data_IF_023967876910
#
_entry.id   IF_023967876910
#
_cell.length_a   1.000
_cell.length_b   1.000
_cell.length_c   1.000
_cell.angle_alpha   90.00
_cell.angle_beta   90.00
_cell.angle_gamma   90.00
#
_symmetry.space_group_name_H-M   'P 1'
#
loop_
_entity.id
_entity.type
_entity.pdbx_description
1 polymer ?
#
# COMPACT_ATOMS: atom_id res chain seq x y z
N UNK A 1 2.49 -40.03 -91.04
CA UNK A 1 2.83 -40.43 -89.29
C UNK A 1 3.81 -39.85 -88.54
N UNK A 2 3.77 -39.92 -87.07
CA UNK A 2 4.30 -39.35 -86.08
C UNK A 2 6.14 -38.71 -86.35
N UNK A 3 6.00 -37.72 -85.83
CA UNK A 3 7.55 -37.30 -84.86
C UNK A 3 7.17 -36.03 -84.11
N UNK A 4 7.67 -36.46 -82.65
CA UNK A 4 8.07 -35.32 -81.74
C UNK A 4 6.71 -34.23 -81.22
N UNK A 5 6.30 -33.88 -79.95
CA UNK A 5 7.81 -33.66 -78.91
C UNK A 5 7.14 -33.43 -77.39
N UNK A 6 7.70 -33.30 -76.29
CA UNK A 6 7.74 -33.56 -74.94
C UNK A 6 7.70 -32.07 -74.51
N UNK A 7 6.70 -31.76 -73.45
CA UNK A 7 7.01 -31.08 -72.36
C UNK A 7 6.05 -31.42 -71.24
N UNK A 8 6.86 -31.93 -70.29
CA UNK A 8 5.82 -32.21 -68.85
C UNK A 8 6.51 -31.59 -68.00
N UNK A 9 6.06 -29.94 -67.82
CA UNK A 9 5.95 -28.83 -66.91
C UNK A 9 5.77 -29.34 -65.24
N UNK A 10 7.18 -29.94 -64.44
CA UNK A 10 6.90 -30.09 -63.19
C UNK A 10 6.39 -28.27 -62.85
N UNK A 11 5.14 -28.42 -62.20
CA UNK A 11 4.47 -27.41 -61.10
C UNK A 11 4.72 -27.73 -60.00
N UNK A 12 6.02 -26.77 -59.28
CA UNK A 12 6.37 -26.56 -57.79
C UNK A 12 5.42 -26.79 -56.70
N UNK A 13 5.99 -27.70 -56.18
CA UNK A 13 5.63 -27.73 -55.20
C UNK A 13 5.85 -27.18 -53.74
N UNK A 14 5.62 -25.63 -53.92
CA UNK A 14 5.86 -25.04 -53.43
C UNK A 14 5.10 -24.44 -52.26
N UNK A 15 3.92 -25.03 -52.54
CA UNK A 15 2.20 -24.49 -50.89
C UNK A 15 2.38 -25.17 -50.26
N UNK A 16 2.94 -26.55 -50.22
CA UNK A 16 2.74 -27.90 -48.97
C UNK A 16 3.66 -27.49 -48.22
N UNK A 17 4.88 -27.16 -48.80
CA UNK A 17 6.23 -26.77 -47.09
C UNK A 17 5.56 -25.97 -46.34
N UNK A 18 5.00 -24.77 -47.25
CA UNK A 18 4.66 -23.30 -46.54
C UNK A 18 3.26 -23.69 -45.63
N UNK A 19 2.68 -24.67 -45.37
CA UNK A 19 1.44 -25.25 -45.08
C UNK A 19 1.89 -25.71 -43.66
N UNK A 20 2.62 -27.11 -44.17
CA UNK A 20 3.33 -27.80 -42.77
C UNK A 20 4.15 -27.05 -42.21
N UNK A 21 5.57 -25.86 -42.41
CA UNK A 21 6.39 -25.02 -42.07
C UNK A 21 5.13 -24.01 -40.51
N UNK A 22 3.75 -23.61 -41.85
CA UNK A 22 2.53 -23.00 -40.57
C UNK A 22 2.37 -23.84 -39.58
N UNK A 23 1.82 -25.20 -39.97
CA UNK A 23 1.30 -26.09 -38.87
C UNK A 23 2.35 -26.09 -37.54
N UNK A 24 3.64 -26.29 -37.97
CA UNK A 24 4.80 -26.20 -36.87
C UNK A 24 4.67 -25.09 -36.41
N UNK A 25 4.56 -23.89 -36.51
CA UNK A 25 4.68 -22.86 -36.10
C UNK A 25 3.58 -22.58 -34.94
N UNK A 26 2.59 -23.45 -35.25
CA UNK A 26 1.05 -23.41 -34.80
C UNK A 26 1.08 -24.04 -33.59
N UNK A 27 1.61 -25.36 -33.41
CA UNK A 27 2.08 -26.39 -32.68
C UNK A 27 3.17 -25.41 -31.46
N UNK A 28 3.73 -24.98 -31.90
CA UNK A 28 5.02 -24.30 -30.69
C UNK A 28 4.40 -23.13 -30.13
N UNK A 29 3.18 -22.70 -30.72
CA UNK A 29 2.23 -21.46 -30.02
C UNK A 29 1.02 -22.26 -29.12
N UNK A 30 0.88 -22.98 -28.99
CA UNK A 30 0.28 -24.22 -27.70
C UNK A 30 0.74 -24.15 -26.00
N UNK A 31 2.27 -23.53 -26.04
CA UNK A 31 1.95 -23.33 -24.60
C UNK A 31 1.52 -22.72 -23.64
N UNK A 32 0.29 -23.63 -23.12
CA UNK A 32 -0.70 -23.02 -22.03
C UNK A 32 0.28 -22.73 -20.78
N UNK A 33 0.63 -21.57 -20.60
CA UNK A 33 0.99 -21.10 -19.52
C UNK A 33 -0.23 -20.48 -18.29
N UNK A 34 0.02 -21.74 -17.43
CA UNK A 34 -1.00 -21.50 -16.17
C UNK A 34 -0.04 -20.28 -15.40
N UNK A 35 -1.03 -19.39 -15.24
CA UNK A 35 -1.02 -18.32 -14.38
C UNK A 35 -1.17 -18.74 -12.54
N UNK A 36 -0.25 -18.26 -12.16
CA UNK A 36 0.06 -18.52 -10.29
C UNK A 36 -1.42 -18.09 -9.95
N UNK A 37 -2.04 -19.16 -9.56
CA UNK A 37 -3.33 -18.63 -8.89
C UNK A 37 -3.13 -18.11 -7.25
N UNK A 38 -4.01 -17.27 -6.90
CA UNK A 38 -4.02 -17.39 -5.06
C UNK A 38 -5.44 -17.35 -4.85
N UNK A 39 -5.97 -18.68 -4.03
CA UNK A 39 -7.00 -18.14 -3.29
C UNK A 39 -6.60 -17.92 -2.11
N UNK A 40 -7.90 -17.42 -1.54
CA UNK A 40 -7.66 -16.52 -0.14
C UNK A 40 -8.72 -17.00 0.62
N UNK A 41 -8.40 -17.41 1.94
CA UNK A 41 -9.61 -17.61 3.29
C UNK A 41 -9.04 -16.52 4.39
N UNK A 42 -10.34 -15.62 4.45
CA UNK A 42 -10.29 -14.83 5.28
C UNK A 42 -11.06 -13.80 4.60
N UNK A 43 -10.94 -12.12 5.51
CA UNK A 43 -11.39 -11.11 5.19
C UNK A 43 -10.37 -10.12 5.28
N UNK A 44 -10.13 -9.41 3.53
CA UNK A 44 -9.21 -8.55 3.74
C UNK A 44 -9.93 -7.17 3.03
N UNK A 45 -10.76 -6.39 3.90
CA UNK A 45 -11.14 -5.15 3.44
C UNK A 45 -10.47 -4.00 2.94
N UNK A 46 -11.12 -3.42 1.81
CA UNK A 46 -10.24 -2.36 1.60
C UNK A 46 -10.46 -1.01 2.28
N UNK A 47 -10.90 -1.20 3.67
CA UNK A 47 -10.95 -0.15 4.18
C UNK A 47 -10.82 -0.89 5.74
N UNK A 48 -9.97 -0.53 6.98
CA UNK A 48 -9.63 -0.88 8.20
C UNK A 48 -8.93 -0.01 9.07
N UNK A 49 -9.13 0.10 10.59
CA UNK A 49 -9.01 0.94 11.16
C UNK A 49 -7.50 0.79 11.86
N UNK A 50 -6.69 1.58 12.01
CA UNK A 50 -5.38 1.67 12.66
C UNK A 50 -5.59 0.65 13.71
N UNK A 51 -4.30 -0.33 13.66
CA UNK A 51 -3.61 -1.20 14.85
C UNK A 51 -5.16 -1.87 14.84
N UNK A 52 -5.97 -2.72 14.26
CA UNK A 52 -6.72 -3.55 13.69
C UNK A 52 -5.62 -4.84 13.61
N UNK A 53 -5.96 -5.81 14.21
CA UNK A 53 -5.48 -7.32 13.69
C UNK A 53 -6.29 -8.18 12.58
N UNK A 54 -5.22 -8.48 11.72
CA UNK A 54 -5.59 -8.67 10.41
C UNK A 54 -5.16 -10.45 10.30
N UNK A 55 -5.77 -11.13 10.20
CA UNK A 55 -5.69 -12.54 9.71
C UNK A 55 -6.29 -13.42 8.71
N UNK A 56 -5.58 -14.18 7.39
CA UNK A 56 -6.11 -14.66 6.78
C UNK A 56 -4.68 -15.79 5.92
N UNK A 57 -5.63 -16.77 5.39
CA UNK A 57 -4.90 -17.56 4.57
C UNK A 57 -4.66 -17.73 3.20
N UNK A 58 -3.59 -17.42 2.78
CA UNK A 58 -3.52 -17.41 1.00
C UNK A 58 -2.98 -19.31 0.56
N UNK A 59 -4.04 -19.84 -0.31
CA UNK A 59 -3.45 -20.85 -1.10
C UNK A 59 -3.06 -20.56 -2.44
N UNK A 60 -1.18 -20.78 -3.02
CA UNK A 60 -1.09 -20.17 -3.53
C UNK A 60 -0.17 -21.58 -4.86
N UNK A 61 -0.49 -21.56 -6.00
CA UNK A 61 -1.05 -22.64 -6.66
C UNK A 61 -0.83 -22.53 -7.94
N UNK A 62 0.06 -23.61 -8.63
CA UNK A 62 0.24 -23.29 -10.21
C UNK A 62 1.65 -21.97 -10.19
N UNK A 63 2.64 -22.55 -9.75
CA UNK A 63 3.57 -21.68 -9.55
C UNK A 63 4.79 -21.75 -11.01
N UNK A 64 5.21 -20.91 -11.50
CA UNK A 64 5.84 -21.40 -12.44
C UNK A 64 7.08 -22.37 -12.60
N UNK A 65 7.92 -22.90 -13.19
CA UNK A 65 8.90 -23.84 -13.02
C UNK A 65 9.90 -23.48 -13.32
N UNK A 66 10.08 -21.60 -13.98
CA UNK A 66 11.17 -21.10 -14.28
C UNK A 66 11.28 -20.10 -13.24
N UNK A 67 10.30 -20.09 -11.92
CA UNK A 67 10.66 -19.35 -10.85
C UNK A 67 12.06 -20.26 -9.64
N UNK A 68 12.63 -19.49 -9.32
CA UNK A 68 13.31 -19.87 -8.33
C UNK A 68 13.13 -19.44 -6.75
N UNK A 69 12.41 -18.18 -6.72
CA UNK A 69 11.92 -17.83 -5.77
C UNK A 69 10.34 -17.14 -5.50
N UNK A 70 9.66 -17.22 -4.36
CA UNK A 70 8.56 -16.37 -4.23
C UNK A 70 8.79 -15.36 -3.38
N UNK A 71 8.58 -14.22 -3.37
CA UNK A 71 8.72 -12.76 -2.79
C UNK A 71 7.61 -12.91 -2.03
N UNK A 72 7.64 -12.55 -0.33
CA UNK A 72 6.45 -11.91 -0.13
C UNK A 72 7.04 -10.74 1.01
N UNK A 73 6.06 -9.67 0.60
CA UNK A 73 6.24 -8.16 1.22
C UNK A 73 4.57 -7.46 1.83
N UNK A 74 4.83 -7.42 2.99
CA UNK A 74 3.41 -6.82 3.53
C UNK A 74 4.11 -5.13 4.41
N UNK A 75 3.20 -4.67 4.36
CA UNK A 75 2.94 -3.05 5.12
C UNK A 75 2.45 -3.52 6.74
N UNK A 76 1.91 -4.92 6.75
CA UNK A 76 1.59 -5.18 8.20
C UNK A 76 2.63 -5.34 9.52
N UNK A 77 2.24 -5.07 10.78
CA UNK A 77 2.87 -4.77 12.15
C UNK A 77 3.25 -6.04 12.17
N UNK A 78 4.47 -7.64 13.13
CA UNK A 78 4.11 -8.17 14.02
C UNK A 78 3.33 -7.51 14.93
N UNK A 79 2.59 -9.25 15.51
CA UNK A 79 2.10 -8.82 16.70
C UNK A 79 2.81 -9.55 17.64
N UNK A 80 3.45 -9.41 18.83
CA UNK A 80 3.91 -10.37 19.89
C UNK A 80 3.76 -11.64 20.03
N UNK A 81 2.12 -12.01 19.42
CA UNK A 81 1.80 -13.73 20.06
C UNK A 81 1.74 -14.48 18.83
N UNK A 82 1.90 -14.05 17.64
CA UNK A 82 1.98 -14.20 17.15
C UNK A 82 3.14 -13.92 15.40
N UNK A 83 3.61 -15.44 14.79
CA UNK A 83 4.43 -15.23 13.82
C UNK A 83 3.59 -14.29 12.42
N UNK A 84 4.47 -13.23 11.56
CA UNK A 84 3.85 -12.80 11.12
C UNK A 84 3.16 -13.43 9.59
N UNK A 85 3.90 -14.46 9.08
CA UNK A 85 3.99 -15.16 8.18
C UNK A 85 3.95 -17.07 9.14
N UNK A 86 3.30 -17.69 8.87
CA UNK A 86 2.96 -18.71 8.91
C UNK A 86 2.92 -19.89 7.72
N UNK A 87 3.76 -20.84 6.99
CA UNK A 87 3.68 -21.70 6.37
C UNK A 87 3.28 -22.90 6.33
N UNK A 88 2.42 -22.99 6.75
CA UNK A 88 1.69 -24.63 7.29
C UNK A 88 2.13 -25.96 6.91
N UNK A 89 2.15 -25.79 5.46
CA UNK A 89 2.31 -27.08 4.58
C UNK A 89 3.93 -27.32 4.43
N UNK A 90 4.74 -26.39 5.22
CA UNK A 90 6.32 -26.16 4.84
C UNK A 90 6.96 -26.30 6.09
N UNK A 91 6.15 -25.90 7.46
CA UNK A 91 6.60 -25.85 8.77
C UNK A 91 7.58 -25.36 9.00
N UNK A 92 7.34 -23.69 8.87
CA UNK A 92 8.19 -22.51 8.72
C UNK A 92 7.48 -21.43 8.71
N UNK A 93 8.02 -20.69 9.99
CA UNK A 93 7.77 -19.31 10.40
C UNK A 93 8.86 -18.22 9.91
N UNK A 94 7.96 -16.69 9.51
CA UNK A 94 8.69 -15.34 9.31
C UNK A 94 8.32 -14.19 10.36
N UNK A 95 8.94 -13.89 10.37
CA UNK A 95 8.12 -12.01 11.22
C UNK A 95 9.33 -10.96 10.22
N UNK A 96 10.05 -11.35 9.08
CA UNK A 96 10.20 -9.70 8.97
C UNK A 96 9.50 -9.81 7.61
N UNK A 97 9.08 -8.41 7.50
CA UNK A 97 8.41 -7.47 6.74
C UNK A 97 8.59 -8.13 5.01
N UNK A 98 9.77 -8.49 4.50
CA UNK A 98 10.10 -8.99 3.21
C UNK A 98 10.71 -10.46 3.46
N UNK A 99 10.35 -11.59 2.91
CA UNK A 99 10.75 -12.70 3.03
C UNK A 99 11.02 -13.15 1.07
N UNK A 100 11.70 -13.89 1.05
CA UNK A 100 12.14 -14.83 0.23
C UNK A 100 12.05 -16.00 0.00
N UNK A 101 11.19 -16.96 -0.07
CA UNK A 101 11.12 -18.22 0.00
C UNK A 101 11.65 -19.03 -1.15
N UNK A 102 12.92 -19.87 -1.47
CA UNK A 102 12.86 -21.07 -2.33
C UNK A 102 11.75 -21.85 -2.96
N UNK A 103 11.80 -21.34 -4.37
CA UNK A 103 11.26 -22.79 -4.89
C UNK A 103 11.05 -23.45 -5.96
N UNK A 104 10.60 -24.69 -6.57
CA UNK A 104 11.12 -25.40 -7.54
C UNK A 104 9.88 -26.01 -8.38
N UNK A 105 10.27 -27.17 -9.05
CA UNK A 105 9.31 -27.76 -9.83
C UNK A 105 8.19 -28.78 -8.80
N UNK A 106 8.81 -29.25 -7.63
CA UNK A 106 8.38 -30.19 -6.20
C UNK A 106 7.14 -29.10 -5.57
N UNK A 107 7.50 -27.65 -6.10
CA UNK A 107 6.67 -26.78 -5.06
C UNK A 107 5.15 -26.90 -5.69
N UNK A 108 4.24 -27.33 -5.59
CA UNK A 108 3.33 -27.00 -6.15
C UNK A 108 2.36 -26.34 -5.84
N UNK A 109 2.14 -26.37 -4.38
CA UNK A 109 1.76 -25.52 -3.55
C UNK A 109 2.19 -24.57 -2.52
N UNK A 110 1.85 -23.71 -1.85
CA UNK A 110 2.57 -22.82 -0.84
C UNK A 110 1.02 -22.06 -0.13
N UNK A 111 0.92 -23.14 1.27
CA UNK A 111 0.14 -22.24 1.96
C UNK A 111 0.49 -21.43 2.83
N UNK A 112 -0.03 -20.43 3.21
CA UNK A 112 0.18 -19.32 4.42
C UNK A 112 -0.04 -18.66 4.89
N UNK A 113 -0.82 -18.67 6.29
CA UNK A 113 -1.53 -18.01 7.18
C UNK A 113 -0.56 -16.78 7.76
N UNK A 114 -1.35 -15.48 7.19
CA UNK A 114 -0.70 -13.99 7.63
C UNK A 114 -1.62 -13.52 8.81
N UNK A 115 -0.71 -13.07 9.94
CA UNK A 115 -1.07 -12.46 11.14
C UNK A 115 0.03 -11.42 11.49
N UNK A 116 -1.18 -10.24 11.07
CA UNK A 116 -0.58 -8.87 11.63
C UNK A 116 -1.61 -7.86 11.94
N UNK A 117 -1.21 -6.71 11.95
CA UNK A 117 -1.45 -5.41 12.36
C UNK A 117 -1.17 -4.41 11.63
N UNK A 118 -2.35 -3.70 11.55
CA UNK A 118 -2.57 -2.32 10.64
C UNK A 118 -1.88 -1.40 10.91
N UNK A 119 -0.69 -1.10 10.24
CA UNK A 119 0.26 -0.61 10.98
C UNK A 119 -0.48 1.39 11.67
N UNK A 120 0.89 1.46 12.44
CA UNK A 120 0.20 3.22 13.34
C UNK A 120 0.33 3.99 12.36
N UNK A 121 -0.16 5.48 12.19
CA UNK A 121 -0.07 6.39 11.48
C UNK A 121 -0.43 7.53 12.51
N UNK A 122 -1.13 7.39 13.28
CA UNK A 122 -1.27 8.65 14.35
C UNK A 122 -0.05 8.83 14.93
N UNK A 123 0.64 10.13 15.04
CA UNK A 123 1.36 10.35 15.94
C UNK A 123 1.10 11.57 16.83
N UNK A 124 0.96 11.62 18.33
CA UNK A 124 0.80 12.50 19.40
C UNK A 124 1.83 12.64 20.00
N UNK A 125 2.58 14.63 19.73
CA UNK A 125 3.18 14.90 20.90
C UNK A 125 2.51 16.17 21.39
N UNK A 126 2.98 16.32 22.94
CA UNK A 126 2.24 16.97 23.86
C UNK A 126 3.33 18.04 24.02
N UNK A 127 3.27 19.56 24.22
CA UNK A 127 3.99 20.73 24.32
C UNK A 127 3.20 21.31 25.70
N UNK A 128 3.74 21.67 26.69
CA UNK A 128 2.91 22.60 27.35
C UNK A 128 1.76 23.27 27.43
N UNK A 129 0.56 21.93 27.48
CA UNK A 129 -0.78 22.05 27.39
C UNK A 129 -1.79 22.06 26.21
N UNK A 130 -0.68 21.86 24.91
CA UNK A 130 -1.45 21.33 23.49
C UNK A 130 -0.73 19.96 23.09
N UNK A 131 -1.88 19.45 22.65
CA UNK A 131 -1.67 18.10 21.50
C UNK A 131 -1.66 18.11 20.31
N UNK A 132 -0.57 17.99 19.98
CA UNK A 132 -0.37 18.13 18.47
C UNK A 132 -0.81 16.35 17.62
N UNK A 133 -1.61 16.30 17.09
CA UNK A 133 -2.04 15.22 16.21
C UNK A 133 -1.56 14.97 14.87
N UNK A 134 -0.48 14.62 14.58
CA UNK A 134 -0.51 14.53 12.85
C UNK A 134 -0.63 13.16 12.68
N UNK A 135 -0.97 12.69 11.30
CA UNK A 135 -1.24 11.40 10.47
C UNK A 135 -0.52 11.17 9.33
N UNK A 136 0.04 9.98 9.06
CA UNK A 136 0.77 9.81 8.11
C UNK A 136 -0.20 9.87 6.77
N UNK A 137 0.17 9.46 5.80
CA UNK A 137 -0.60 8.88 4.88
C UNK A 137 -1.79 7.85 4.94
N UNK A 138 -2.86 7.28 4.68
CA UNK A 138 -3.60 6.97 4.98
C UNK A 138 -3.68 5.52 3.68
N UNK A 139 -3.24 6.02 2.94
CA UNK A 139 -2.89 5.14 1.23
C UNK A 139 -1.92 4.68 0.76
N UNK A 140 -1.62 3.96 0.10
CA UNK A 140 -0.29 3.40 -0.18
C UNK A 140 0.29 1.71 0.44
N UNK A 141 -0.79 1.34 1.77
CA UNK A 141 -0.29 0.30 1.93
C UNK A 141 -0.74 -0.91 1.49
N UNK A 142 -0.53 -2.52 1.69
CA UNK A 142 -0.44 -3.72 1.28
C UNK A 142 -0.86 -4.75 2.33
N UNK A 143 -1.56 -5.54 2.18
CA UNK A 143 -1.65 -6.58 2.88
C UNK A 143 -0.89 -7.65 3.10
N UNK A 144 -0.35 -8.22 1.57
CA UNK A 144 0.73 -8.22 1.11
C UNK A 144 1.13 -7.88 -0.65
N UNK A 145 2.31 -8.19 -1.01
CA UNK A 145 2.67 -8.11 -2.26
C UNK A 145 3.59 -9.34 -2.24
N UNK A 146 3.32 -10.49 -3.60
CA UNK A 146 3.48 -11.67 -3.75
C UNK A 146 4.27 -11.33 -5.55
N UNK A 147 5.45 -11.75 -5.43
CA UNK A 147 6.38 -11.74 -6.72
C UNK A 147 7.24 -12.73 -6.98
N UNK A 148 7.31 -13.27 -8.11
CA UNK A 148 8.01 -14.85 -8.50
C UNK A 148 9.09 -13.83 -9.24
N UNK A 149 10.77 -14.85 -9.04
CA UNK A 149 11.99 -14.17 -9.61
C UNK A 149 12.68 -15.25 -9.80
N UNK A 150 13.46 -15.09 -10.93
CA UNK A 150 14.66 -16.27 -11.10
C UNK A 150 15.62 -16.27 -10.12
N UNK A 151 16.78 -16.88 -10.33
CA UNK A 151 18.44 -16.97 -9.99
C UNK A 151 18.50 -15.49 -9.75
N UNK A 152 18.39 -14.69 -10.55
CA UNK A 152 19.00 -13.44 -11.20
C UNK A 152 18.61 -12.29 -10.54
N UNK A 153 17.83 -12.54 -9.66
CA UNK A 153 16.64 -11.18 -9.58
C UNK A 153 15.89 -10.87 -10.22
N UNK A 154 15.74 -11.36 -11.75
CA UNK A 154 14.65 -10.68 -12.41
C UNK A 154 13.26 -11.33 -12.34
N UNK A 155 11.98 -10.12 -11.93
CA UNK A 155 10.55 -10.57 -12.06
C UNK A 155 10.18 -11.37 -13.25
N UNK A 156 9.34 -12.35 -12.41
CA UNK A 156 9.05 -13.28 -14.25
C UNK A 156 7.31 -12.80 -14.06
N UNK A 157 6.69 -12.62 -12.40
CA UNK A 157 5.50 -12.81 -12.56
C UNK A 157 5.49 -11.42 -11.31
N UNK A 158 4.48 -10.50 -11.30
CA UNK A 158 3.82 -9.99 -10.29
C UNK A 158 2.30 -10.67 -9.97
N UNK A 159 2.16 -11.88 -8.85
CA UNK A 159 0.98 -12.28 -8.22
C UNK A 159 0.00 -11.75 -8.29
N UNK A 160 0.47 -11.23 -6.97
CA UNK A 160 -0.70 -10.24 -6.22
C UNK A 160 -0.05 -9.10 -5.32
N UNK A 161 -1.09 -8.13 -5.57
CA UNK A 161 -0.77 -6.92 -4.37
C UNK A 161 -2.27 -6.69 -4.05
N UNK A 162 -2.43 -6.33 -2.71
CA UNK A 162 -3.29 -6.31 -1.95
C UNK A 162 -3.83 -4.98 -1.26
N UNK A 163 -3.83 -3.58 -1.63
CA UNK A 163 -3.87 -2.75 -1.11
C UNK A 163 -4.94 -2.70 -0.08
N UNK A 164 -4.50 -1.58 0.70
CA UNK A 164 -6.05 -1.28 1.67
C UNK A 164 -5.76 0.64 2.40
N UNK A 165 -6.35 0.83 2.65
CA UNK A 165 -6.75 2.29 3.34
C UNK A 165 -7.12 2.28 4.28
N UNK A 166 -6.50 3.09 5.29
CA UNK A 166 -6.41 3.01 6.62
C UNK A 166 -7.28 4.27 6.99
N UNK A 167 -8.55 3.65 7.74
CA UNK A 167 -9.54 4.25 8.13
C UNK A 167 -8.88 5.41 9.64
N UNK A 168 -9.53 6.73 9.39
CA UNK A 168 -9.47 7.54 10.89
C UNK A 168 -10.81 7.98 10.89
N UNK A 169 -11.13 7.46 11.85
CA UNK A 169 -13.06 8.20 11.57
C UNK A 169 -12.97 9.47 12.39
N UNK A 170 -12.10 9.78 13.08
CA UNK A 170 -12.07 11.14 13.66
C UNK A 170 -11.59 12.22 12.80
N UNK A 171 -10.83 11.94 11.36
CA UNK A 171 -10.70 12.93 10.77
C UNK A 171 -12.02 12.86 9.51
N UNK A 172 -12.75 12.10 9.36
CA UNK A 172 -13.69 11.54 8.64
C UNK A 172 -14.96 12.41 9.07
N UNK A 173 -15.03 11.99 10.63
CA UNK A 173 -16.19 13.05 11.33
C UNK A 173 -15.69 14.63 11.66
N UNK A 174 -14.51 14.72 11.37
CA UNK A 174 -14.35 16.59 11.65
C UNK A 174 -14.47 17.25 10.11
N UNK A 175 -14.14 16.06 9.15
CA UNK A 175 -14.51 16.58 7.71
C UNK A 175 -16.36 16.34 7.14
N UNK A 176 -16.98 15.86 7.89
CA UNK A 176 -18.24 15.81 7.57
C UNK A 176 -18.85 17.45 8.52
N UNK A 177 -18.10 17.65 9.69
CA UNK A 177 -18.88 18.57 10.41
C UNK A 177 -18.27 19.97 10.02
N UNK A 178 -17.26 20.12 9.29
CA UNK A 178 -16.71 21.50 8.61
C UNK A 178 -17.56 21.50 7.37
N UNK A 179 -18.00 20.80 6.52
CA UNK A 179 -18.78 21.13 5.98
C UNK A 179 -20.25 21.65 5.84
N UNK A 180 -20.33 21.30 7.01
CA UNK A 180 -21.93 22.19 7.65
C UNK A 180 -21.63 23.65 7.60
N UNK A 181 -20.46 24.24 7.60
CA UNK A 181 -20.03 25.42 8.01
C UNK A 181 -20.58 25.82 6.75
N UNK A 182 -21.25 27.24 6.47
CA UNK A 182 -21.73 27.75 5.37
C UNK A 182 -20.45 28.26 4.20
N UNK A 183 -19.38 28.96 5.22
CA UNK A 183 -18.16 30.19 5.40
C UNK A 183 -17.13 29.01 4.91
N UNK A 184 -17.07 29.39 3.05
CA UNK A 184 -15.21 28.83 2.90
C UNK A 184 -14.22 29.08 3.51
N UNK A 185 -13.83 29.91 3.66
CA UNK A 185 -12.96 30.81 4.34
C UNK A 185 -12.32 29.88 6.48
N UNK A 186 -13.58 29.35 7.14
CA UNK A 186 -13.65 29.09 8.02
C UNK A 186 -13.31 27.62 7.35
N UNK A 187 -14.33 26.84 6.50
CA UNK A 187 -13.68 25.42 5.97
C UNK A 187 -12.38 25.26 5.90
N UNK A 188 -11.84 26.11 4.93
CA UNK A 188 -10.31 25.84 4.42
C UNK A 188 -9.68 26.07 5.77
N UNK A 189 -9.77 27.15 7.42
CA UNK A 189 -8.89 27.45 8.28
C UNK A 189 -9.04 26.20 9.07
N UNK A 190 -10.10 25.63 9.44
CA UNK A 190 -10.70 24.48 10.33
C UNK A 190 -9.52 23.63 9.62
N UNK A 191 -9.44 23.23 8.36
CA UNK A 191 -8.96 22.11 7.49
C UNK A 191 -7.19 22.60 8.12
N UNK A 192 -6.81 23.63 7.74
CA UNK A 192 -5.42 24.22 7.71
C UNK A 192 -4.90 23.56 9.45
N UNK A 193 -6.02 24.19 10.27
CA UNK A 193 -5.31 23.93 12.24
C UNK A 193 -5.82 22.13 12.05
N UNK A 194 -6.41 21.62 11.90
CA UNK A 194 -6.32 20.18 12.21
C UNK A 194 -5.30 19.62 11.11
N UNK A 195 -4.91 19.62 9.97
CA UNK A 195 -3.76 19.39 9.20
C UNK A 195 -2.62 19.54 9.59
N UNK A 196 -2.45 20.71 10.68
CA UNK A 196 -0.56 21.19 11.28
C UNK A 196 -1.00 20.25 12.60
N UNK A 197 -2.10 19.49 13.14
CA UNK A 197 -2.08 18.54 13.92
C UNK A 197 -2.90 19.60 15.29
N UNK A 198 -3.75 20.69 15.34
CA UNK A 198 -4.23 21.12 16.18
C UNK A 198 -5.88 20.58 16.35
N UNK A 199 -5.74 19.30 16.27
CA UNK A 199 -7.31 18.43 16.15
C UNK A 199 -7.78 18.90 17.15
N UNK A 200 -7.75 19.14 18.56
CA UNK A 200 -8.72 19.45 19.37
C UNK A 200 -9.09 21.05 19.04
N UNK A 201 -8.18 22.04 18.92
CA UNK A 201 -8.41 23.42 19.24
C UNK A 201 -8.86 23.74 17.39
N UNK A 202 -8.62 22.79 16.71
CA UNK A 202 -9.70 23.07 15.25
C UNK A 202 -11.19 22.38 15.64
N UNK A 203 -10.85 21.09 16.38
CA UNK A 203 -12.53 20.70 16.91
C UNK A 203 -13.36 21.63 17.68
N UNK A 204 -13.01 22.12 18.64
CA UNK A 204 -13.77 22.77 19.70
C UNK A 204 -14.06 24.65 18.58
N UNK A 205 -13.47 24.82 17.75
CA UNK A 205 -13.79 25.83 16.85
C UNK A 205 -14.83 25.83 16.02
N UNK A 206 -14.50 24.35 15.23
CA UNK A 206 -15.65 23.73 14.58
C UNK A 206 -17.19 23.69 15.42
N UNK A 207 -16.78 23.19 16.21
CA UNK A 207 -18.15 22.69 17.62
C UNK A 207 -19.06 24.10 17.74
N UNK A 208 -18.38 25.14 18.23
CA UNK A 208 -18.90 26.57 17.95
C UNK A 208 -19.70 26.76 16.65
N UNK A 209 -18.96 26.77 15.60
CA UNK A 209 -19.39 27.01 14.24
C UNK A 209 -20.45 26.74 13.85
N UNK A 210 -20.87 25.64 14.03
CA UNK A 210 -21.98 24.24 13.95
C UNK A 210 -23.13 24.54 14.81
N UNK A 211 -22.85 24.82 16.15
CA UNK A 211 -23.69 25.06 17.52
C UNK A 211 -24.55 26.31 16.80
N UNK A 212 -26.02 26.55 17.38
CA UNK A 212 -26.82 27.34 16.60
C UNK A 212 -27.06 28.40 18.13
N UNK A 213 -25.85 28.20 18.89
CA UNK A 213 -25.81 28.94 20.14
C UNK A 213 -24.91 30.60 19.93
N UNK A 214 -25.69 31.81 20.15
CA UNK A 214 -25.25 32.89 19.94
C UNK A 214 -24.04 32.90 20.67
N UNK A 215 -22.59 33.11 19.45
CA UNK A 215 -21.90 34.05 19.84
C UNK A 215 -22.07 35.04 20.64
N UNK A 216 -20.97 35.21 21.86
CA UNK A 216 -20.74 36.36 22.39
C UNK A 216 -20.04 37.32 21.52
N UNK A 217 -20.63 38.77 21.59
CA UNK A 217 -20.50 39.64 20.85
C UNK A 217 -18.97 40.32 20.42
N UNK A 218 -18.04 39.64 21.11
CA UNK A 218 -16.42 39.83 21.35
C UNK A 218 -15.66 38.53 20.14
N UNK A 219 -16.59 37.69 19.99
CA UNK A 219 -15.44 36.47 19.01
C UNK A 219 -14.94 36.75 18.11
N UNK A 220 -15.18 38.09 17.34
CA UNK A 220 -14.13 38.45 16.73
C UNK A 220 -12.75 39.02 16.37
N UNK A 221 -12.73 39.20 18.10
CA UNK A 221 -11.76 39.12 18.41
C UNK A 221 -10.46 37.62 18.99
N UNK A 222 -11.57 36.46 19.13
CA UNK A 222 -10.63 35.48 19.53
C UNK A 222 -9.66 34.65 18.72
N UNK A 223 -10.82 34.36 17.29
CA UNK A 223 -9.80 33.93 16.18
C UNK A 223 -7.97 34.72 16.07
N UNK A 224 -8.41 36.57 16.47
CA UNK A 224 -6.94 36.87 16.11
C UNK A 224 -5.89 36.65 16.37
N UNK A 225 -6.47 36.76 18.02
CA UNK A 225 -5.15 36.49 19.11
C UNK A 225 -4.87 34.84 19.33
N UNK A 226 -6.02 34.32 19.31
CA UNK A 226 -5.83 32.96 19.85
C UNK A 226 -4.51 32.29 18.27
N UNK A 227 -4.58 32.75 17.31
CA UNK A 227 -4.59 32.16 16.24
C UNK A 227 -2.98 32.46 15.84
N UNK A 228 -2.86 33.96 16.57
CA UNK A 228 -1.55 34.59 15.99
C UNK A 228 -0.70 33.89 17.01
N UNK A 229 -0.97 33.67 18.26
CA UNK A 229 -0.10 32.91 19.06
C UNK A 229 0.20 31.43 18.69
N UNK A 230 -0.72 30.42 18.72
CA UNK A 230 -0.78 28.91 18.00
C UNK A 230 0.25 28.96 16.73
N UNK A 231 0.18 30.18 15.86
CA UNK A 231 0.70 29.68 15.10
C UNK A 231 2.24 30.48 14.98
N UNK A 232 2.28 31.05 15.71
CA UNK A 232 3.84 31.87 16.39
C UNK A 232 4.77 30.93 17.16
N UNK A 233 3.57 30.29 17.73
CA UNK A 233 4.30 28.76 18.83
C UNK A 233 4.66 27.88 17.64
N UNK A 234 3.72 27.38 16.90
CA UNK A 234 4.44 26.04 15.61
C UNK A 234 5.46 26.76 14.68
N UNK A 235 5.96 28.06 14.67
CA UNK A 235 7.25 28.40 13.71
C UNK A 235 8.15 28.21 14.60
N UNK A 236 7.82 29.21 15.75
CA UNK A 236 8.56 29.38 16.52
C UNK A 236 9.46 27.44 17.17
N UNK A 237 8.74 26.60 17.22
CA UNK A 237 9.06 25.04 18.09
C UNK A 237 10.28 24.73 17.03
N UNK A 238 9.81 25.24 15.18
CA UNK A 238 10.58 24.74 14.02
C UNK A 238 11.78 25.20 14.15
N UNK A 239 11.94 26.70 14.67
CA UNK A 239 13.02 27.32 14.34
C UNK A 239 14.24 26.99 15.76
N UNK A 240 13.40 26.44 17.08
CA UNK A 240 14.40 25.94 18.23
C UNK A 240 14.80 24.45 17.91
N UNK A 241 14.74 23.76 17.33
CA UNK A 241 15.34 22.44 16.55
C UNK A 241 16.70 22.59 15.77
N UNK A 242 17.00 23.50 15.54
CA UNK A 242 18.08 23.92 14.42
C UNK A 242 19.08 23.99 15.50
N UNK A 243 19.40 24.86 16.68
CA UNK A 243 20.63 25.42 17.27
C UNK A 243 20.49 24.26 18.76
N UNK A 244 21.22 22.88 18.32
CA UNK A 244 21.96 22.47 19.49
C UNK A 244 22.76 21.23 18.06
N UNK A 245 23.69 21.93 17.40
CA UNK A 245 24.54 21.66 16.78
C UNK A 245 26.10 21.98 17.42
N UNK A 246 26.92 21.23 18.17
CA UNK A 246 27.96 21.75 18.21
C UNK A 246 28.54 22.92 18.69
N UNK A 247 28.85 23.17 20.36
CA UNK A 247 29.90 23.80 20.78
C UNK A 247 30.76 22.84 21.54
N UNK A 248 31.79 22.41 20.75
CA UNK A 248 32.99 21.04 20.90
C UNK A 248 33.75 21.45 20.48
N UNK A 249 34.54 22.49 20.37
CA UNK A 249 35.87 22.97 20.04
C UNK A 249 35.98 24.12 20.59
N UNK A 250 37.05 24.68 21.52
CA UNK A 250 38.43 24.73 21.48
C UNK A 250 38.95 24.46 23.08
N UNK A 251 39.94 23.77 23.21
CA UNK A 251 41.38 24.37 23.96
C UNK A 251 42.14 23.19 23.29
N UNK A 252 43.48 23.72 23.13
CA UNK A 252 44.70 23.34 23.00
C UNK A 252 44.76 21.90 24.09
#
# INVERSE_FOLDING_TARGET
MLKRWCNKKMKSFKGVNYLFLSLFLLLLLASTVSATNIEINGQTPDKVLEGQVISYTLTINNIPPAADYISFDTDLVKVDDFHLYNFTNLNFTSDANKFDFPVNESTTSIIVTINGQIPQITNKKQYDGVTLVTYKQSTGYAYDRITLTNSKGNLIESVETRPFEISIPEVESFREQINQIDDPFFKKYLQDLHDKGLVKESKTLADHLTENDKWPSYWWLIPGTIIGLLLGFLIGVRFNSKDDIDVGEDTE
#
